data_IF_489924020490
#
_entry.id   IF_489924020490
#
_cell.length_a   1.000
_cell.length_b   1.000
_cell.length_c   1.000
_cell.angle_alpha   90.00
_cell.angle_beta   90.00
_cell.angle_gamma   90.00
#
_symmetry.space_group_name_H-M   'P 1'
#
loop_
_entity.id
_entity.type
_entity.pdbx_description
1 polymer ?
#
# COMPACT_ATOMS: atom_id res chain seq x y z
N UNK A 1 7.75 -3.03 -18.92
CA UNK A 1 6.40 -2.92 -18.29
C UNK A 1 5.43 -4.02 -18.00
N UNK A 2 5.90 -4.83 -16.44
CA UNK A 2 5.30 -6.24 -16.63
C UNK A 2 4.17 -6.12 -17.20
N UNK A 3 2.82 -5.06 -16.77
CA UNK A 3 1.39 -4.97 -17.92
C UNK A 3 1.68 -5.59 -18.87
N UNK A 4 2.11 -5.16 -19.22
CA UNK A 4 2.18 -5.54 -21.02
C UNK A 4 2.68 -6.68 -21.35
N UNK A 5 3.77 -7.16 -20.84
CA UNK A 5 4.48 -8.24 -20.92
C UNK A 5 3.31 -9.68 -20.45
N UNK A 6 3.10 -9.45 -19.47
CA UNK A 6 1.98 -10.59 -19.13
C UNK A 6 0.52 -10.39 -19.83
N UNK A 7 0.42 -9.67 -20.86
CA UNK A 7 -0.89 -9.04 -21.66
C UNK A 7 -1.83 -9.09 -20.82
N UNK A 8 -2.10 -8.73 -19.66
CA UNK A 8 -2.81 -7.82 -18.56
C UNK A 8 -4.00 -7.61 -19.20
N UNK A 9 -3.82 -6.40 -19.96
CA UNK A 9 -5.16 -5.71 -20.70
C UNK A 9 -6.15 -6.46 -21.26
N UNK A 10 -5.95 -7.88 -21.50
CA UNK A 10 -6.89 -8.78 -22.19
C UNK A 10 -7.45 -9.51 -21.16
N UNK A 11 -6.88 -9.52 -19.97
CA UNK A 11 -7.43 -9.94 -18.97
C UNK A 11 -8.22 -9.61 -17.53
N UNK A 12 -7.99 -8.37 -17.59
CA UNK A 12 -8.77 -7.49 -16.43
C UNK A 12 -9.39 -6.43 -17.15
N UNK A 13 -10.61 -5.69 -16.31
CA UNK A 13 -10.94 -4.38 -16.55
C UNK A 13 -9.86 -3.07 -16.06
N UNK A 14 -9.28 -2.58 -17.23
CA UNK A 14 -8.16 -1.58 -16.91
C UNK A 14 -8.99 -0.21 -16.55
N UNK A 15 -9.31 0.66 -15.45
CA UNK A 15 -9.34 1.99 -15.25
C UNK A 15 -8.79 2.36 -14.83
N UNK A 16 -8.14 3.44 -15.97
CA UNK A 16 -7.22 4.68 -15.51
C UNK A 16 -7.60 6.06 -14.61
N UNK A 17 -7.08 6.15 -13.27
CA UNK A 17 -7.89 7.13 -12.27
C UNK A 17 -6.80 7.61 -11.35
N UNK A 18 -7.06 8.35 -10.91
CA UNK A 18 -6.66 8.79 -9.51
C UNK A 18 -7.21 8.78 -8.48
N UNK A 19 -6.58 8.03 -7.46
CA UNK A 19 -7.16 7.84 -6.00
C UNK A 19 -7.78 9.07 -5.38
N UNK A 20 -7.25 10.33 -5.47
CA UNK A 20 -7.61 11.56 -4.77
C UNK A 20 -9.35 11.97 -5.74
N UNK A 21 -9.56 11.59 -7.02
CA UNK A 21 -10.93 11.71 -6.98
C UNK A 21 -11.54 10.64 -6.94
N UNK A 22 -12.39 11.24 -5.44
CA UNK A 22 -13.38 10.46 -4.92
C UNK A 22 -14.51 10.25 -6.01
N UNK A 23 -15.03 10.93 -6.61
CA UNK A 23 -16.18 11.18 -7.51
C UNK A 23 -16.39 10.04 -8.27
N UNK A 24 -14.88 10.20 -8.95
CA UNK A 24 -14.96 8.95 -9.91
C UNK A 24 -14.36 7.70 -9.64
N UNK A 25 -13.88 7.41 -8.11
CA UNK A 25 -14.13 6.05 -7.57
C UNK A 25 -15.13 5.86 -7.23
N UNK A 26 -15.93 6.46 -6.79
CA UNK A 26 -17.69 6.24 -6.56
C UNK A 26 -18.61 5.67 -7.62
N UNK A 27 -18.21 6.55 -9.04
CA UNK A 27 -18.84 5.89 -10.23
C UNK A 27 -18.03 4.63 -10.31
N UNK A 28 -16.86 4.09 -10.33
CA UNK A 28 -16.62 2.85 -10.65
C UNK A 28 -17.01 1.92 -9.32
N UNK A 29 -17.19 2.38 -8.50
CA UNK A 29 -17.80 0.97 -7.27
C UNK A 29 -19.42 0.84 -7.64
N UNK A 30 -19.47 1.94 -7.71
CA UNK A 30 -21.25 1.64 -8.41
C UNK A 30 -21.38 0.71 -9.53
N UNK A 31 -20.35 1.41 -10.56
CA UNK A 31 -20.72 0.25 -11.85
C UNK A 31 -20.10 -1.14 -11.31
N UNK A 32 -18.72 -1.35 -11.05
CA UNK A 32 -18.42 -2.51 -10.67
C UNK A 32 -18.83 -3.14 -9.70
N UNK A 33 -19.40 -2.85 -8.21
CA UNK A 33 -19.68 -4.06 -7.24
C UNK A 33 -18.65 -4.70 -6.30
N UNK A 34 -17.47 -4.11 -6.43
CA UNK A 34 -16.97 -5.06 -5.89
C UNK A 34 -16.84 -5.55 -4.82
N UNK A 35 -16.72 -7.03 -4.34
CA UNK A 35 -16.85 -7.65 -3.37
C UNK A 35 -15.48 -7.67 -2.16
N UNK A 36 -14.84 -7.60 -2.29
CA UNK A 36 -13.13 -7.31 -2.19
C UNK A 36 -12.65 -6.16 -2.96
N UNK A 37 -11.43 -5.48 -1.58
CA UNK A 37 -10.87 -4.21 -2.35
C UNK A 37 -9.68 -4.54 -1.86
N UNK A 38 -8.76 -4.41 -2.55
CA UNK A 38 -7.11 -4.66 -2.08
C UNK A 38 -6.42 -2.78 -2.80
N UNK A 39 -6.25 -2.18 -1.88
CA UNK A 39 -5.76 -0.91 -1.80
C UNK A 39 -4.34 -0.79 -2.20
N UNK A 40 -3.54 -0.93 -3.07
CA UNK A 40 -2.43 -1.40 -3.12
C UNK A 40 -1.78 0.10 -4.00
N UNK A 41 -2.34 1.50 -4.00
CA UNK A 41 -1.93 2.45 -4.81
C UNK A 41 -1.47 3.75 -4.01
N UNK A 42 -0.31 4.32 -3.97
CA UNK A 42 0.71 4.40 -3.14
C UNK A 42 1.22 5.91 -4.01
N UNK A 43 2.15 6.70 -3.40
CA UNK A 43 3.79 7.13 -3.80
C UNK A 43 4.21 6.47 -2.71
N UNK A 44 5.09 5.86 -3.12
CA UNK A 44 5.99 4.91 -2.50
C UNK A 44 7.70 5.56 -1.99
N UNK A 45 8.31 6.40 -3.09
CA UNK A 45 9.14 6.82 -3.10
C UNK A 45 9.68 7.47 -2.02
N UNK A 46 10.55 7.16 -0.68
CA UNK A 46 10.88 7.93 0.05
C UNK A 46 11.90 9.17 -0.18
N UNK A 47 12.63 9.26 -1.13
CA UNK A 47 13.00 10.48 -1.67
C UNK A 47 12.01 11.58 -2.25
N UNK A 48 11.33 11.03 -3.19
CA UNK A 48 10.35 12.00 -3.76
C UNK A 48 9.16 12.56 -2.69
N UNK A 49 9.07 11.61 -1.25
CA UNK A 49 8.64 12.11 -0.60
C UNK A 49 8.74 13.77 0.14
N UNK A 50 10.18 13.53 0.35
CA UNK A 50 10.63 15.07 0.88
C UNK A 50 10.69 16.01 -0.36
N UNK A 51 10.41 15.70 -1.51
CA UNK A 51 11.04 16.13 -2.53
C UNK A 51 9.34 17.40 -2.96
N UNK A 52 8.21 16.18 -2.64
CA UNK A 52 6.59 16.65 -2.89
C UNK A 52 5.97 16.28 -1.54
N UNK A 53 6.07 16.72 -0.52
CA UNK A 53 5.14 16.51 0.76
C UNK A 53 3.82 16.71 0.61
N UNK A 54 3.34 17.44 0.19
CA UNK A 54 1.93 17.68 -0.06
C UNK A 54 1.63 16.32 -0.80
N UNK A 55 1.90 16.25 -2.13
CA UNK A 55 1.49 15.62 -2.77
C UNK A 55 1.62 13.60 -2.63
N UNK A 56 2.90 13.13 -1.61
CA UNK A 56 2.62 12.40 -1.19
C UNK A 56 1.72 12.20 0.17
N UNK A 57 1.32 12.54 1.07
CA UNK A 57 -0.24 12.90 1.99
C UNK A 57 -0.89 12.71 0.96
N UNK A 58 -1.42 14.01 0.05
CA UNK A 58 -2.86 13.60 -0.97
C UNK A 58 -3.34 12.43 -1.13
N UNK A 59 -1.89 11.65 -1.88
CA UNK A 59 -1.92 10.16 -2.96
C UNK A 59 -2.27 9.13 -1.52
N UNK A 60 -1.42 9.11 -0.13
CA UNK A 60 -1.48 8.06 0.55
C UNK A 60 -2.75 8.05 1.58
N UNK A 61 -2.84 9.25 1.94
CA UNK A 61 -3.81 9.76 3.29
C UNK A 61 -5.11 9.92 2.87
N UNK A 62 -5.49 10.95 1.52
CA UNK A 62 -6.59 11.38 1.49
C UNK A 62 -6.98 10.62 0.17
N UNK A 63 -5.81 9.90 -0.42
CA UNK A 63 -6.14 8.87 -1.40
C UNK A 63 -6.92 7.36 -0.60
N UNK A 64 -6.05 6.80 0.83
CA UNK A 64 -6.99 5.86 1.42
C UNK A 64 -8.29 5.94 2.04
N UNK A 65 -8.15 7.85 2.25
CA UNK A 65 -9.56 7.89 2.95
C UNK A 65 -10.34 7.49 1.82
N UNK A 66 -10.50 8.31 0.46
CA UNK A 66 -11.09 7.84 -0.77
C UNK A 66 -11.58 6.37 -0.71
N UNK A 67 -11.03 5.60 -0.76
CA UNK A 67 -10.96 4.42 -1.12
C UNK A 67 -11.95 4.05 0.22
N UNK A 68 -11.55 3.99 0.83
CA UNK A 68 -12.61 3.87 2.24
C UNK A 68 -13.71 3.96 2.63
N UNK A 69 -14.12 5.74 1.78
CA UNK A 69 -15.57 5.97 1.60
C UNK A 69 -16.22 5.12 0.70
N UNK A 70 -15.59 4.94 -0.11
CA UNK A 70 -15.93 4.35 -1.58
C UNK A 70 -16.31 2.65 -1.16
N UNK A 71 -15.90 1.98 -0.06
CA UNK A 71 -16.41 0.91 0.43
C UNK A 71 -17.62 1.21 1.17
N UNK A 72 -17.57 2.43 2.24
CA UNK A 72 -18.51 2.33 3.25
C UNK A 72 -19.57 2.67 2.00
N UNK A 73 -20.16 3.34 1.41
CA UNK A 73 -21.12 4.18 0.49
C UNK A 73 -21.25 2.22 -0.36
N UNK A 74 -20.65 1.15 -0.84
CA UNK A 74 -20.91 0.40 -1.61
C UNK A 74 -21.16 -0.64 -1.26
N UNK A 75 -22.54 -1.29 -0.82
CA UNK A 75 -23.33 -2.49 -0.60
C UNK A 75 -22.00 -3.89 -0.80
N UNK A 76 -22.31 -3.57 -2.08
CA UNK A 76 -21.38 -5.44 -2.25
C UNK A 76 -20.41 -5.62 -1.46
N UNK A 77 -19.82 -4.68 -1.64
CA UNK A 77 -18.17 -4.65 -0.74
C UNK A 77 -18.38 -5.33 0.92
N UNK A 78 -17.38 -6.59 0.56
CA UNK A 78 -17.36 -7.24 2.12
C UNK A 78 -15.87 -7.00 2.76
N UNK A 79 -15.13 -6.88 1.89
CA UNK A 79 -13.29 -7.06 2.40
C UNK A 79 -12.44 -5.92 1.55
N UNK A 80 -12.38 -4.94 2.23
CA UNK A 80 -11.12 -4.12 1.92
C UNK A 80 -9.62 -4.35 2.55
N UNK A 81 -8.73 -4.56 2.56
CA UNK A 81 -7.58 -4.56 2.71
C UNK A 81 -6.53 -3.48 2.19
N UNK A 82 -6.05 -2.48 3.24
CA UNK A 82 -5.06 -1.36 3.06
C UNK A 82 -3.67 -1.51 3.00
N UNK A 83 -3.30 -1.73 2.00
CA UNK A 83 -1.43 -1.71 2.24
C UNK A 83 -0.82 -0.69 2.40
N UNK A 84 -0.20 -1.17 3.17
CA UNK A 84 0.60 0.00 4.32
C UNK A 84 1.96 -0.17 4.29
N UNK A 85 2.88 -0.39 4.70
CA UNK A 85 4.11 -0.48 5.56
C UNK A 85 4.80 -0.81 6.30
N UNK A 86 5.75 -1.67 6.52
CA UNK A 86 6.63 -1.82 7.74
C UNK A 86 7.07 -0.66 8.69
N UNK A 87 7.48 0.79 7.20
CA UNK A 87 7.52 1.54 7.34
C UNK A 87 6.31 2.64 8.32
N UNK A 88 5.71 2.68 8.60
CA UNK A 88 4.51 3.34 9.67
C UNK A 88 4.88 3.06 11.34
N UNK A 89 5.43 1.72 11.45
CA UNK A 89 6.13 1.93 12.77
C UNK A 89 7.21 2.98 12.87
N UNK A 90 7.41 3.83 14.11
CA UNK A 90 8.47 4.17 15.05
C UNK A 90 9.64 3.33 14.58
N UNK A 91 10.51 4.30 14.46
CA UNK A 91 11.54 3.81 14.14
C UNK A 91 12.58 3.89 15.07
N UNK A 92 12.80 2.61 16.15
CA UNK A 92 13.62 2.45 17.46
C UNK A 92 15.20 2.13 17.08
N UNK A 93 15.58 1.53 16.04
CA UNK A 93 16.44 1.05 15.60
C UNK A 93 17.26 -0.21 16.85
N UNK A 94 16.41 -1.25 17.06
CA UNK A 94 16.74 -1.83 17.99
C UNK A 94 16.65 -3.31 17.62
N UNK A 95 17.20 -4.08 18.35
CA UNK A 95 17.19 -5.49 17.65
C UNK A 95 15.95 -6.37 17.98
N UNK A 96 15.09 -6.07 18.18
CA UNK A 96 13.93 -6.83 18.00
C UNK A 96 12.80 -6.17 16.59
N UNK A 97 12.36 -7.79 16.36
CA UNK A 97 11.23 -7.67 15.07
C UNK A 97 10.59 -6.49 15.77
N UNK A 98 9.72 -5.46 14.97
CA UNK A 98 8.10 -4.45 15.28
C UNK A 98 6.94 -5.84 15.09
N UNK A 99 6.44 -5.48 15.92
CA UNK A 99 4.95 -6.16 16.13
C UNK A 99 3.42 -5.30 16.12
N UNK A 100 1.99 -5.91 15.52
CA UNK A 100 1.43 -5.03 15.12
C UNK A 100 0.76 -3.64 15.94
N UNK A 101 1.21 -4.00 17.65
CA UNK A 101 0.78 -3.01 18.60
C UNK A 101 1.40 -2.26 19.19
N UNK A 102 3.35 -2.31 18.26
CA UNK A 102 4.02 -1.22 18.20
C UNK A 102 3.84 0.10 17.95
N UNK A 103 4.54 1.40 18.50
CA UNK A 103 4.18 2.43 18.27
C UNK A 103 3.72 2.81 16.84
N UNK A 104 2.91 3.48 16.22
CA UNK A 104 3.41 3.71 14.91
C UNK A 104 3.45 5.03 15.10
N UNK A 105 4.25 5.55 13.82
CA UNK A 105 4.92 7.49 13.72
C UNK A 105 6.09 6.94 12.16
N UNK A 106 6.65 7.80 12.18
CA UNK A 106 7.52 8.10 11.19
C UNK A 106 8.55 9.31 10.61
N UNK A 107 9.72 8.82 10.65
CA UNK A 107 10.51 10.38 10.70
C UNK A 107 10.51 11.01 9.28
N UNK A 108 10.16 10.35 8.24
CA UNK A 108 10.45 11.28 6.53
C UNK A 108 8.61 11.52 6.49
N UNK A 109 8.34 11.83 5.19
CA UNK A 109 7.04 12.11 4.92
C UNK A 109 6.08 10.96 4.40
N UNK A 110 6.76 10.26 3.63
CA UNK A 110 6.93 9.00 3.36
C UNK A 110 6.06 7.51 4.63
N UNK A 111 6.61 7.89 5.51
CA UNK A 111 6.70 7.24 6.75
C UNK A 111 5.59 7.26 7.57
N UNK A 112 5.52 8.62 8.01
CA UNK A 112 4.42 9.24 8.56
C UNK A 112 2.77 9.34 7.69
N UNK A 113 3.13 9.25 6.20
CA UNK A 113 2.06 9.32 5.48
C UNK A 113 1.51 7.82 5.49
N UNK A 114 2.54 6.50 5.63
CA UNK A 114 1.40 5.42 6.04
C UNK A 114 1.03 5.17 7.26
N UNK A 115 1.56 6.09 8.15
CA UNK A 115 1.59 5.51 9.81
C UNK A 115 -0.06 6.80 9.45
N UNK A 116 -0.30 7.75 9.33
CA UNK A 116 -1.47 8.14 9.30
C UNK A 116 -2.26 7.14 8.25
N UNK A 117 -2.22 6.10 7.55
CA UNK A 117 -2.97 5.46 6.63
C UNK A 117 -3.35 3.94 8.05
N UNK A 118 -2.65 3.88 8.53
CA UNK A 118 -2.66 3.28 9.92
C UNK A 118 -4.00 3.60 10.82
N UNK A 119 -3.82 4.40 11.24
CA UNK A 119 -4.75 5.77 12.05
C UNK A 119 -5.92 5.88 11.76
N UNK A 120 -5.83 5.95 10.15
CA UNK A 120 -7.29 6.18 9.56
C UNK A 120 -8.06 4.98 9.14
N UNK A 121 -7.40 3.94 8.98
CA UNK A 121 -7.91 2.33 8.64
C UNK A 121 -8.49 1.97 9.90
N UNK A 122 -7.41 2.51 11.08
CA UNK A 122 -8.48 1.72 12.66
C UNK A 122 -9.38 2.61 13.39
N UNK A 123 -9.09 4.40 13.00
CA UNK A 123 -10.58 4.83 12.87
C UNK A 123 -11.95 4.38 12.62
N UNK A 124 -11.58 4.06 11.00
CA UNK A 124 -13.18 3.58 9.92
C UNK A 124 -13.46 2.62 10.79
N UNK A 125 -12.52 0.90 10.99
CA UNK A 125 -12.71 -0.07 11.73
C UNK A 125 -13.72 0.07 12.68
N UNK A 126 -13.28 1.00 13.81
CA UNK A 126 -13.95 1.17 15.09
C UNK A 126 -14.91 2.42 14.69
N UNK A 127 -14.98 3.20 14.11
CA UNK A 127 -16.13 4.42 13.40
C UNK A 127 -17.49 3.16 13.05
N UNK A 128 -17.33 2.47 11.58
CA UNK A 128 -18.34 2.78 10.53
C UNK A 128 -18.07 1.23 10.32
N UNK A 129 -17.28 0.21 10.71
CA UNK A 129 -17.13 -0.88 10.75
C UNK A 129 -17.09 -2.10 11.83
N UNK A 130 -17.32 -1.42 13.04
CA UNK A 130 -16.92 -2.43 14.28
C UNK A 130 -17.66 -3.89 14.27
N UNK A 131 -16.98 -4.88 14.66
CA UNK A 131 -17.00 -6.10 14.55
C UNK A 131 -18.29 -6.38 15.48
N UNK A 132 -18.88 -5.69 16.35
CA UNK A 132 -19.80 -6.23 17.13
C UNK A 132 -21.20 -5.34 16.51
N UNK A 133 -20.83 -5.01 15.29
CA UNK A 133 -22.46 -4.40 14.59
C UNK A 133 -22.25 -5.03 12.76
N UNK A 134 -21.10 -6.27 12.96
CA UNK A 134 -20.74 -7.21 12.09
C UNK A 134 -22.25 -6.96 10.88
N UNK A 135 -23.09 -7.61 11.88
CA UNK A 135 -24.40 -7.99 11.12
C UNK A 135 -25.39 -6.74 10.82
N UNK A 136 -24.80 -5.58 11.00
CA UNK A 136 -25.87 -4.31 10.24
C UNK A 136 -24.91 -3.98 9.33
N UNK A 137 -23.81 -3.79 9.10
CA UNK A 137 -22.54 -3.42 7.74
C UNK A 137 -22.15 -4.47 6.83
N UNK A 138 -22.30 -5.83 7.41
CA UNK A 138 -21.40 -7.08 6.80
C UNK A 138 -20.21 -6.89 6.10
N UNK A 139 -19.31 -5.66 6.26
CA UNK A 139 -17.83 -5.20 5.96
C UNK A 139 -17.07 -5.52 6.96
N UNK A 140 -15.64 -5.90 6.09
CA UNK A 140 -14.36 -6.13 7.37
C UNK A 140 -13.12 -5.20 6.60
N UNK A 141 -12.57 -4.26 7.48
CA UNK A 141 -11.70 -3.85 7.27
C UNK A 141 -9.99 -4.11 7.65
N UNK A 142 -9.12 -4.06 7.03
CA UNK A 142 -7.38 -4.73 7.85
C UNK A 142 -6.74 -3.49 6.91
N UNK A 143 -5.98 -3.20 7.91
CA UNK A 143 -4.45 -2.77 6.88
C UNK A 143 -3.74 -4.16 7.13
N UNK A 144 -2.39 -4.18 6.11
CA UNK A 144 -1.34 -5.10 6.25
C UNK A 144 0.19 -4.32 6.04
N UNK A 145 1.12 -5.18 6.55
CA UNK A 145 2.50 -4.38 6.76
C UNK A 145 3.10 -5.28 5.25
N UNK A 146 3.68 -4.62 4.87
CA UNK A 146 4.76 -5.63 4.41
C UNK A 146 6.32 -4.74 4.15
N UNK A 147 7.34 -5.26 4.16
CA UNK A 147 8.60 -5.11 4.60
C UNK A 147 9.03 -4.79 2.93
N UNK A 148 10.27 -4.43 2.54
CA UNK A 148 11.05 -4.54 1.34
C UNK A 148 10.59 -5.54 0.38
N UNK A 149 9.88 -5.56 -0.53
CA UNK A 149 9.08 -6.48 -1.99
C UNK A 149 9.90 -6.55 -3.12
N UNK A 150 10.71 -7.35 -3.73
CA UNK A 150 11.34 -7.38 -4.70
C UNK A 150 10.25 -7.94 -5.94
N UNK A 151 10.13 -7.68 -7.00
CA UNK A 151 10.20 -8.73 -8.32
C UNK A 151 10.25 -8.09 -9.73
N UNK A 152 9.80 -8.40 -10.52
CA UNK A 152 10.40 -8.33 -12.12
C UNK A 152 9.28 -6.80 -11.80
N UNK A 153 9.91 -6.05 -13.30
CA UNK A 153 9.24 -4.89 -14.12
C UNK A 153 9.01 -3.61 -12.66
N UNK A 154 9.85 -3.61 -11.65
CA UNK A 154 10.40 -2.47 -10.65
C UNK A 154 11.43 -1.96 -11.72
N UNK A 155 11.32 -0.29 -11.76
CA UNK A 155 12.28 -0.02 -12.62
C UNK A 155 12.58 1.37 -11.94
N UNK A 156 11.76 1.57 -10.64
CA UNK A 156 11.98 2.81 -10.08
C UNK A 156 13.23 2.80 -9.84
N UNK A 157 13.47 5.02 -9.38
CA UNK A 157 14.69 5.62 -9.19
C UNK A 157 14.77 5.25 -7.89
N UNK A 158 16.40 5.40 -7.30
CA UNK A 158 16.70 5.39 -5.64
C UNK A 158 15.82 3.81 -5.06
N UNK A 159 15.82 3.02 -5.65
CA UNK A 159 15.93 1.26 -5.04
C UNK A 159 17.00 0.83 -5.77
N UNK A 160 17.74 -0.30 -4.80
CA UNK A 160 18.80 -0.79 -4.75
C UNK A 160 18.98 -1.60 -5.43
N UNK A 161 17.42 -2.39 -5.80
CA UNK A 161 18.25 -3.69 -6.92
C UNK A 161 18.14 -2.85 -8.70
N UNK A 162 17.01 -2.24 -8.93
CA UNK A 162 16.89 -1.40 -10.10
C UNK A 162 18.11 -0.59 -10.12
N UNK A 163 18.74 -0.03 -9.32
CA UNK A 163 20.09 0.89 -9.45
C UNK A 163 21.26 0.05 -9.71
N UNK A 164 21.54 -0.93 -8.78
CA UNK A 164 22.45 -2.48 -9.03
C UNK A 164 22.07 -2.46 -10.91
N UNK A 165 20.88 -3.05 -11.06
CA UNK A 165 20.84 -3.52 -12.18
C UNK A 165 21.64 -2.58 -13.86
N UNK A 166 20.93 -1.24 -12.96
CA UNK A 166 21.39 -0.09 -13.95
C UNK A 166 22.61 0.06 -14.24
N UNK A 167 23.57 -0.10 -13.32
CA UNK A 167 25.05 0.20 -13.03
C UNK A 167 25.55 -0.83 -13.49
N UNK A 168 25.61 -2.07 -13.23
CA UNK A 168 25.90 -3.32 -14.19
C UNK A 168 25.40 -3.07 -15.73
N UNK A 169 24.58 -2.93 -16.38
CA UNK A 169 23.96 -2.62 -18.06
C UNK A 169 24.84 -1.40 -18.54
N UNK A 170 25.53 -0.52 -17.90
CA UNK A 170 26.38 0.77 -17.94
C UNK A 170 27.81 -0.01 -17.41
N UNK A 171 28.18 -0.61 -17.10
CA UNK A 171 29.39 -1.16 -17.01
C UNK A 171 29.86 -0.16 -15.77
N UNK A 172 29.07 0.59 -15.06
CA UNK A 172 29.17 1.44 -13.68
C UNK A 172 29.45 0.72 -12.51
N UNK A 173 30.41 1.11 -11.48
CA UNK A 173 30.46 1.11 -9.74
C UNK A 173 29.03 0.95 -9.34
N UNK A 174 28.51 -0.15 -8.75
CA UNK A 174 27.28 -0.04 -7.88
C UNK A 174 27.72 0.59 -6.85
N UNK A 175 27.02 1.68 -6.28
CA UNK A 175 26.92 2.72 -5.17
C UNK A 175 25.86 2.13 -4.03
N UNK A 176 26.45 1.81 -3.29
CA UNK A 176 25.21 1.34 -1.45
C UNK A 176 25.47 2.87 -0.86
N UNK A 177 24.54 3.58 -0.80
CA UNK A 177 24.23 4.83 -0.14
C UNK A 177 24.43 4.32 1.74
N UNK A 178 23.44 3.55 1.66
CA UNK A 178 23.21 2.65 3.53
C UNK A 178 23.95 1.64 3.69
N UNK A 179 25.83 1.02 3.88
CA UNK A 179 25.71 -0.28 4.07
C UNK A 179 25.31 -0.81 4.91
N UNK A 180 24.96 -0.35 5.95
CA UNK A 180 24.87 -0.64 7.48
C UNK A 180 22.95 -1.37 7.62
N UNK A 181 22.75 -0.54 6.26
CA UNK A 181 21.29 -0.93 6.87
C UNK A 181 20.80 -2.44 6.61
N UNK A 182 19.69 -2.67 7.87
CA UNK A 182 19.05 -4.09 7.63
C UNK A 182 17.48 -3.95 6.24
N UNK A 183 16.86 -4.32 6.14
CA UNK A 183 15.74 -4.78 5.57
C UNK A 183 15.69 -5.95 5.11
N UNK A 184 14.07 -6.21 5.59
CA UNK A 184 13.43 -7.41 5.13
C UNK A 184 12.91 -7.75 3.82
N UNK A 185 14.06 -8.47 2.95
CA UNK A 185 13.27 -8.29 2.14
C UNK A 185 12.88 -9.89 1.56
N UNK A 186 11.51 -10.02 0.89
CA UNK A 186 10.57 -10.73 0.23
C UNK A 186 10.62 -10.21 -1.20
N UNK A 187 10.24 -11.65 -1.24
CA UNK A 187 9.43 -11.81 -3.45
C UNK A 187 8.39 -11.16 -2.88
N UNK A 188 7.80 -10.56 -4.28
CA UNK A 188 6.26 -10.09 -4.32
C UNK A 188 5.42 -10.93 -4.33
N UNK A 189 5.55 -12.08 -4.82
CA UNK A 189 4.52 -13.06 -4.31
C UNK A 189 4.14 -13.59 -2.90
N UNK A 190 5.20 -13.41 -2.12
CA UNK A 190 4.94 -13.84 -0.32
C UNK A 190 3.94 -12.86 0.08
N UNK A 191 4.43 -11.72 -0.10
CA UNK A 191 3.17 -10.32 0.61
C UNK A 191 1.79 -10.53 -0.77
N UNK A 192 1.99 -10.49 -1.33
CA UNK A 192 0.36 -10.88 -2.33
C UNK A 192 -0.33 -12.28 -1.83
N UNK A 193 0.40 -13.23 -2.20
CA UNK A 193 -0.48 -14.47 -1.48
C UNK A 193 -0.89 -14.18 -0.13
N UNK A 194 0.12 -13.54 0.98
CA UNK A 194 -0.39 -13.43 2.20
C UNK A 194 -1.93 -12.40 2.05
N UNK A 195 -1.86 -11.38 1.44
CA UNK A 195 -3.15 -10.64 1.00
C UNK A 195 -3.97 -11.75 0.84
N UNK A 196 -4.01 -12.13 -0.14
CA UNK A 196 -4.80 -13.51 -0.71
C UNK A 196 -5.89 -13.92 0.11
N UNK A 197 -4.84 -14.81 1.10
CA UNK A 197 -5.05 -15.54 2.13
C UNK A 197 -6.01 -14.99 2.98
N UNK A 198 -5.51 -13.65 3.62
CA UNK A 198 -6.49 -13.00 4.70
C UNK A 198 -7.81 -12.47 3.74
N UNK A 199 -7.77 -11.74 2.99
CA UNK A 199 -9.02 -11.86 2.30
C UNK A 199 -10.05 -12.60 2.33
N UNK A 200 -9.39 -14.21 1.93
CA UNK A 200 -10.44 -15.25 2.26
C UNK A 200 -10.76 -15.57 3.39
N UNK A 201 -10.61 -15.43 4.43
CA UNK A 201 -10.67 -15.31 5.65
C UNK A 201 -11.06 -14.43 6.12
N UNK A 202 -11.41 -13.33 5.88
CA UNK A 202 -12.25 -12.10 6.00
C UNK A 202 -13.71 -12.14 5.93
#
# INVERSE_FOLDING_TARGET
NLFLLANLQDKIIDIRGDIRDLKKLRRIFDQYQPEVVFHLAAQPLVKLSYEQPVYTYEVNVLGTLNVLEAIRHCDSTKVGLMITSDKCYENKEWIWGYRETDSIGGHDPYSSSKGCCEVLVSSYRNSYFPMERFSEHGKVIASVRAGNVIGGGDWSLDRIIPDCVRALEANQNIVIRAPKSIRPWQHVLEPLGGYLILAEKL
#
